data_IF_507608954371
#
_entry.id   IF_507608954371
#
_cell.length_a   1.000
_cell.length_b   1.000
_cell.length_c   1.000
_cell.angle_alpha   90.00
_cell.angle_beta   90.00
_cell.angle_gamma   90.00
#
_symmetry.space_group_name_H-M   'P 1'
#
loop_
_entity.id
_entity.type
_entity.pdbx_description
1 polymer ?
#
# COMPACT_ATOMS: atom_id res chain seq x y z
N UNK A 1 4.27 -8.20 -18.88
CA UNK A 1 4.74 -8.78 -17.92
C UNK A 1 6.18 -7.90 -17.37
N UNK A 2 5.92 -6.86 -16.60
CA UNK A 2 7.45 -6.44 -15.82
C UNK A 2 7.82 -7.19 -14.94
N UNK A 3 9.30 -7.76 -15.63
CA UNK A 3 10.05 -8.56 -15.41
C UNK A 3 11.23 -7.80 -14.72
N UNK A 4 12.05 -8.69 -13.68
CA UNK A 4 12.74 -8.00 -12.54
C UNK A 4 14.04 -8.42 -13.39
N UNK A 5 15.09 -7.52 -14.14
CA UNK A 5 16.02 -8.33 -14.99
C UNK A 5 17.24 -8.12 -13.72
N UNK A 6 17.74 -9.47 -13.60
CA UNK A 6 18.99 -10.09 -12.63
C UNK A 6 19.89 -9.51 -12.83
N UNK A 7 20.81 -9.06 -12.06
CA UNK A 7 22.26 -8.82 -12.21
C UNK A 7 23.32 -9.80 -12.52
N UNK A 8 24.57 -9.82 -12.56
CA UNK A 8 25.23 -11.15 -12.32
C UNK A 8 25.57 -10.75 -10.62
N UNK A 9 26.15 -11.67 -10.64
CA UNK A 9 25.99 -11.54 -8.72
C UNK A 9 25.07 -11.06 -7.80
N UNK A 10 24.27 -10.90 -8.09
CA UNK A 10 22.84 -10.81 -6.97
C UNK A 10 22.48 -12.19 -7.03
N UNK A 11 22.25 -12.25 -5.22
CA UNK A 11 21.57 -13.71 -4.95
C UNK A 11 20.03 -13.65 -5.02
N UNK A 12 19.75 -14.72 -5.85
CA UNK A 12 18.23 -14.91 -6.10
C UNK A 12 17.24 -14.70 -5.23
N UNK A 13 17.17 -14.68 -3.69
CA UNK A 13 16.70 -14.44 -3.05
C UNK A 13 16.25 -12.73 -3.09
N UNK A 14 17.18 -11.53 -3.48
CA UNK A 14 17.20 -10.26 -3.27
C UNK A 14 16.59 -9.89 -4.71
N UNK A 15 16.45 -10.46 -5.36
CA UNK A 15 15.80 -10.23 -6.78
C UNK A 15 14.53 -10.32 -6.63
N UNK A 16 13.79 -11.78 -6.34
CA UNK A 16 13.15 -12.16 -5.37
C UNK A 16 12.23 -11.36 -4.75
N UNK A 17 12.64 -10.89 -3.84
CA UNK A 17 12.63 -9.33 -3.04
C UNK A 17 12.36 -8.12 -3.57
N UNK A 18 12.91 -8.01 -4.60
CA UNK A 18 12.70 -6.88 -5.03
C UNK A 18 11.70 -7.14 -6.46
N UNK A 19 10.86 -8.04 -6.79
CA UNK A 19 9.37 -8.14 -7.49
C UNK A 19 8.89 -8.50 -6.81
N UNK A 20 8.75 -8.95 -5.91
CA UNK A 20 7.74 -8.80 -4.96
C UNK A 20 7.46 -7.51 -4.31
N UNK A 21 8.65 -6.88 -3.77
CA UNK A 21 8.16 -5.19 -3.59
C UNK A 21 7.37 -4.03 -4.73
N UNK A 22 8.13 -4.88 -5.64
CA UNK A 22 7.27 -3.93 -7.23
C UNK A 22 5.51 -4.33 -7.27
N UNK A 23 5.32 -5.50 -7.29
CA UNK A 23 4.17 -6.22 -7.41
C UNK A 23 3.04 -5.91 -6.44
N UNK A 24 3.73 -5.46 -4.90
CA UNK A 24 3.15 -4.49 -3.85
C UNK A 24 2.95 -3.63 -4.11
N UNK A 25 4.16 -2.39 -4.48
CA UNK A 25 3.92 -1.38 -4.88
C UNK A 25 2.94 -1.01 -5.98
N UNK A 26 3.14 -1.33 -6.95
CA UNK A 26 1.67 -1.81 -8.01
C UNK A 26 0.45 -1.64 -7.57
N UNK A 27 0.19 -2.80 -6.60
CA UNK A 27 -1.46 -3.56 -5.73
C UNK A 27 -1.40 -4.44 -6.66
N UNK A 28 -0.88 -4.86 -7.28
CA UNK A 28 -1.38 -6.36 -8.88
C UNK A 28 -1.74 -7.38 -7.38
N UNK A 29 -0.90 -7.98 -6.70
CA UNK A 29 -1.01 -8.64 -5.77
C UNK A 29 -2.83 -8.69 -4.77
N UNK A 30 -2.49 -7.73 -4.51
CA UNK A 30 -4.19 -7.32 -4.15
C UNK A 30 -5.40 -7.48 -5.20
N UNK A 31 -5.07 -6.31 -5.82
CA UNK A 31 -6.04 -7.26 -7.30
C UNK A 31 -6.15 -8.12 -7.27
N UNK A 32 -5.36 -8.86 -7.81
CA UNK A 32 -5.79 -10.35 -7.78
C UNK A 32 -6.29 -11.37 -6.58
N UNK A 33 -6.21 -11.00 -5.67
CA UNK A 33 -6.91 -11.28 -4.51
C UNK A 33 -8.27 -10.67 -4.71
N UNK A 34 -8.32 -9.94 -5.00
CA UNK A 34 -9.81 -9.13 -5.26
C UNK A 34 -10.84 -9.60 -5.97
N UNK A 35 -10.57 -10.35 -7.30
CA UNK A 35 -10.89 -10.69 -8.53
C UNK A 35 -11.18 -11.84 -8.67
N UNK A 36 -10.35 -12.77 -7.20
CA UNK A 36 -10.82 -14.25 -6.80
C UNK A 36 -12.25 -14.49 -6.64
N UNK A 37 -13.23 -13.44 -5.90
CA UNK A 37 -14.99 -13.68 -5.98
C UNK A 37 -15.30 -12.38 -6.47
N UNK A 38 -16.58 -12.65 -6.35
CA UNK A 38 -17.41 -11.38 -6.72
C UNK A 38 -17.58 -10.89 -5.89
N UNK A 39 -17.55 -9.00 -5.55
CA UNK A 39 -17.77 -8.64 -4.90
C UNK A 39 -18.83 -7.02 -5.13
N UNK A 40 -20.12 -7.26 -4.48
CA UNK A 40 -21.38 -6.30 -4.63
C UNK A 40 -21.42 -5.07 -4.54
N UNK A 41 -21.27 -4.06 -5.05
CA UNK A 41 -21.52 -2.47 -5.53
C UNK A 41 -21.36 -2.45 -3.61
N UNK A 42 -22.16 -3.06 -2.85
CA UNK A 42 -21.94 -1.86 -1.39
C UNK A 42 -20.44 -2.51 -1.04
N UNK A 43 -20.07 -3.60 -0.84
CA UNK A 43 -18.52 -4.34 -0.15
C UNK A 43 -17.30 -3.13 -0.99
N UNK A 44 -17.95 -2.96 -2.05
CA UNK A 44 -16.92 -2.28 -2.73
C UNK A 44 -16.55 -0.96 -2.37
N UNK A 45 -17.58 -0.40 -2.13
CA UNK A 45 -17.58 0.83 -1.42
C UNK A 45 -17.45 1.23 -0.18
N UNK A 46 -17.68 0.08 0.74
CA UNK A 46 -17.11 0.07 2.24
C UNK A 46 -15.80 -0.41 2.09
N UNK A 47 -14.78 -1.00 1.10
CA UNK A 47 -13.47 -1.37 1.22
C UNK A 47 -12.76 0.50 0.53
N UNK A 48 -13.20 0.98 -0.39
CA UNK A 48 -12.64 1.72 -1.07
C UNK A 48 -12.55 2.96 0.17
N UNK A 49 -13.56 3.34 0.97
CA UNK A 49 -13.79 4.42 2.23
C UNK A 49 -12.80 3.62 3.53
N UNK A 50 -12.43 2.28 3.81
CA UNK A 50 -11.86 1.63 4.38
C UNK A 50 -10.16 1.79 4.03
N UNK A 51 -9.76 1.50 2.91
CA UNK A 51 -8.88 1.59 2.18
C UNK A 51 -8.30 2.92 2.32
N UNK A 52 -9.27 3.93 1.76
CA UNK A 52 -8.66 5.24 1.62
C UNK A 52 -8.00 6.12 3.30
N UNK A 53 -8.75 5.85 3.76
CA UNK A 53 -8.90 6.70 5.13
C UNK A 53 -7.44 5.96 6.20
N UNK A 54 -7.25 4.37 5.67
CA UNK A 54 -5.96 3.83 6.03
C UNK A 54 -4.64 4.00 5.81
N UNK A 55 -4.69 4.42 4.46
CA UNK A 55 -3.96 5.11 3.71
C UNK A 55 -3.17 6.73 3.89
N UNK A 56 -4.31 7.46 4.46
CA UNK A 56 -4.33 8.72 4.89
C UNK A 56 -3.46 8.74 6.18
N UNK A 57 -4.14 7.81 6.88
CA UNK A 57 -3.62 7.88 8.48
C UNK A 57 -2.24 7.30 8.30
N UNK A 58 -1.84 6.31 7.59
CA UNK A 58 -0.42 5.86 7.64
C UNK A 58 0.28 6.80 6.56
N UNK A 59 0.29 7.77 6.11
CA UNK A 59 0.82 8.46 5.27
C UNK A 59 1.33 9.90 6.71
N UNK A 60 0.27 10.29 7.17
CA UNK A 60 0.23 11.19 8.09
C UNK A 60 0.33 11.14 9.60
N UNK A 61 0.81 9.39 9.79
CA UNK A 61 0.90 8.83 11.09
C UNK A 61 2.19 9.53 11.91
N UNK A 62 2.76 10.22 11.20
CA UNK A 62 4.43 10.72 12.03
C UNK A 62 4.89 12.10 11.70
N UNK A 63 3.04 12.74 11.07
CA UNK A 63 3.56 14.53 10.62
C UNK A 63 3.51 14.66 11.87
N UNK A 64 4.55 15.49 12.52
CA UNK A 64 4.64 16.12 13.97
C UNK A 64 3.74 17.49 14.24
N UNK A 65 3.60 17.68 12.97
CA UNK A 65 3.37 19.31 12.73
C UNK A 65 1.64 19.45 13.30
N UNK A 66 1.24 17.96 13.34
CA UNK A 66 -0.11 18.36 13.96
C UNK A 66 -0.54 18.19 15.75
N UNK A 67 1.19 18.08 16.09
CA UNK A 67 0.92 18.16 17.80
C UNK A 67 0.88 19.22 18.91
N UNK A 68 1.51 20.15 18.18
CA UNK A 68 1.41 21.99 18.54
C UNK A 68 -0.51 21.98 18.80
N UNK A 69 -1.28 21.81 19.76
CA UNK A 69 -2.35 22.53 20.46
C UNK A 69 -2.12 23.71 20.19
N UNK A 70 -2.78 25.22 19.57
CA UNK A 70 -2.18 26.63 19.78
C UNK A 70 -3.62 26.66 20.45
N UNK A 71 -3.60 26.28 21.42
CA UNK A 71 -4.42 26.40 22.54
C UNK A 71 -4.11 25.93 23.98
N UNK A 72 -2.67 26.55 24.70
CA UNK A 72 -2.81 26.71 25.52
C UNK A 72 -2.32 28.06 26.05
N UNK A 73 -2.90 29.23 24.83
CA UNK A 73 -2.86 30.73 25.78
C UNK A 73 -4.59 30.97 25.47
N UNK A 74 -4.75 30.48 26.58
CA UNK A 74 -6.66 31.88 27.03
C UNK A 74 -6.60 31.65 28.70
#
# INVERSE_FOLDING_TARGET
MRGVELKKGEPVDRALKRLKTMLDGEGILEEMRRRRAFESVARRQLRKNRTAAKRHNIRWRFDSKKLKPESAEA
#
